data_IF_739989812408
#
_entry.id   IF_739989812408
#
_cell.length_a   1.000
_cell.length_b   1.000
_cell.length_c   1.000
_cell.angle_alpha   90.00
_cell.angle_beta   90.00
_cell.angle_gamma   90.00
#
_symmetry.space_group_name_H-M   'P 1'
#
loop_
_entity.id
_entity.type
_entity.pdbx_description
1 polymer ?
#
# COMPACT_ATOMS: atom_id res chain seq x y z
N UNK A 1 -10.92 -22.36 16.94
CA UNK A 1 -11.65 -21.18 17.43
C UNK A 1 -12.70 -20.72 16.47
N UNK A 2 -13.77 -21.21 16.79
CA UNK A 2 -15.12 -20.11 15.67
C UNK A 2 -15.06 -18.70 16.83
N UNK A 3 -14.78 -18.10 16.54
CA UNK A 3 -14.48 -17.02 16.87
C UNK A 3 -15.22 -16.45 16.16
N UNK A 4 -16.61 -15.49 15.83
CA UNK A 4 -17.96 -15.47 15.05
C UNK A 4 -17.45 -14.23 14.06
N UNK A 5 -17.73 -14.18 13.08
CA UNK A 5 -17.80 -13.25 11.88
C UNK A 5 -17.26 -11.75 11.82
N UNK A 6 -16.56 -11.80 12.20
CA UNK A 6 -16.22 -10.12 12.58
C UNK A 6 -15.61 -9.43 10.87
N UNK A 7 -15.78 -8.79 10.82
CA UNK A 7 -15.76 -7.80 9.65
C UNK A 7 -13.69 -7.53 9.35
N UNK A 8 -13.14 -7.75 8.29
CA UNK A 8 -11.81 -6.76 8.50
C UNK A 8 -11.24 -6.40 9.97
N UNK A 9 -9.82 -6.60 10.59
CA UNK A 9 -9.28 -5.51 11.27
C UNK A 9 -9.18 -4.31 10.68
N UNK A 10 -9.23 -4.13 9.42
CA UNK A 10 -8.73 -3.15 8.46
C UNK A 10 -10.24 -2.41 7.87
N UNK A 11 -11.62 -3.05 8.74
CA UNK A 11 -12.65 -2.60 7.91
C UNK A 11 -12.65 -0.95 7.80
N UNK A 12 -12.18 -0.11 8.31
CA UNK A 12 -11.88 0.98 8.51
C UNK A 12 -11.67 1.90 7.68
N UNK A 13 -10.44 1.08 7.03
CA UNK A 13 -9.53 1.56 6.03
C UNK A 13 -10.60 1.28 4.21
N UNK A 14 -10.87 0.41 4.33
CA UNK A 14 -11.63 -0.27 3.67
C UNK A 14 -13.06 0.71 3.10
N UNK A 15 -13.89 0.87 4.53
CA UNK A 15 -14.94 1.69 4.38
C UNK A 15 -14.36 3.89 3.99
N UNK A 16 -13.16 4.08 4.00
CA UNK A 16 -12.73 5.54 3.79
C UNK A 16 -12.54 5.32 2.64
N UNK A 17 -11.96 4.57 2.12
CA UNK A 17 -11.38 4.08 0.51
C UNK A 17 -12.57 4.15 -0.58
N UNK A 18 -13.38 3.78 0.36
CA UNK A 18 -15.23 3.74 -0.30
C UNK A 18 -15.36 4.80 -0.23
N UNK A 19 -15.36 5.49 0.61
CA UNK A 19 -15.89 6.73 1.01
C UNK A 19 -15.22 7.89 -0.29
N UNK A 20 -14.03 7.77 -0.36
CA UNK A 20 -13.10 8.82 -0.99
C UNK A 20 -12.98 8.51 -2.62
N UNK A 21 -13.25 7.42 -2.96
CA UNK A 21 -12.76 7.19 -4.21
C UNK A 21 -14.22 6.28 -5.67
N UNK A 22 -15.50 5.95 -4.79
CA UNK A 22 -16.12 5.20 -5.46
C UNK A 22 -16.08 4.23 -6.43
N UNK A 23 -14.95 3.36 -5.58
CA UNK A 23 -14.71 2.18 -6.13
C UNK A 23 -15.83 1.01 -5.55
N UNK A 24 -15.50 -0.30 -6.72
CA UNK A 24 -16.96 -1.22 -6.61
C UNK A 24 -16.47 -2.01 -5.67
N UNK A 25 -14.51 -2.25 -5.80
CA UNK A 25 -14.01 -3.56 -5.52
C UNK A 25 -12.67 -2.84 -4.63
N UNK A 26 -12.15 -2.91 -3.56
CA UNK A 26 -10.73 -3.33 -2.74
C UNK A 26 -10.56 -4.34 -2.53
N UNK A 27 -9.15 -4.45 -2.70
CA UNK A 27 -8.37 -5.38 -2.59
C UNK A 27 -7.18 -5.17 -1.58
N UNK A 28 -6.84 -6.20 -0.71
CA UNK A 28 -5.45 -5.88 0.37
C UNK A 28 -4.58 -6.87 -0.09
N UNK A 29 -3.77 -6.67 -0.08
CA UNK A 29 -3.01 -7.99 -0.03
C UNK A 29 -1.00 -7.48 0.27
N UNK A 30 -0.54 -8.31 0.82
CA UNK A 30 0.70 -8.57 0.91
C UNK A 30 1.62 -9.08 0.14
N UNK A 31 2.18 -8.51 -1.42
CA UNK A 31 2.88 -8.78 -2.12
C UNK A 31 4.21 -8.55 -2.08
N UNK A 32 5.27 -9.61 -2.36
CA UNK A 32 6.54 -9.37 -1.10
C UNK A 32 7.58 -8.30 -1.29
N UNK A 33 7.25 -8.53 -3.07
CA UNK A 33 8.67 -7.07 -3.53
C UNK A 33 7.97 -5.88 -3.17
N UNK A 34 6.44 -5.62 -2.89
CA UNK A 34 6.27 -4.47 -2.96
C UNK A 34 6.67 -4.09 -1.31
N UNK A 35 6.30 -4.94 -0.36
CA UNK A 35 6.79 -4.61 1.32
C UNK A 35 8.01 -4.41 1.62
N UNK A 36 8.60 -5.51 0.73
CA UNK A 36 10.59 -4.72 0.63
C UNK A 36 10.78 -3.68 0.13
N UNK A 37 10.44 -3.53 -0.81
CA UNK A 37 10.45 -2.15 -1.77
C UNK A 37 10.16 -0.78 -0.92
N UNK A 38 9.02 -1.37 -0.41
CA UNK A 38 8.97 0.24 0.50
C UNK A 38 9.07 0.80 1.48
N UNK A 39 10.48 0.09 1.86
CA UNK A 39 10.72 -0.17 3.53
C UNK A 39 12.16 0.97 3.13
N UNK A 40 12.31 1.18 1.88
CA UNK A 40 13.58 2.42 1.28
C UNK A 40 13.49 3.14 1.20
N UNK A 41 13.78 4.09 1.79
CA UNK A 41 13.98 5.75 2.06
C UNK A 41 15.15 6.01 1.75
N UNK A 42 15.30 7.07 1.22
CA UNK A 42 16.40 7.96 0.11
C UNK A 42 16.44 9.12 0.77
N UNK A 43 15.88 9.57 1.69
CA UNK A 43 15.91 10.54 2.81
C UNK A 43 17.71 10.35 3.68
N UNK A 44 18.82 10.73 3.26
CA UNK A 44 19.97 10.62 4.19
C UNK A 44 19.10 11.57 5.26
N UNK A 45 19.56 10.63 6.84
CA UNK A 45 19.95 11.41 7.92
C UNK A 45 18.70 11.19 8.00
N UNK A 46 17.56 10.24 7.67
CA UNK A 46 16.09 10.96 7.95
C UNK A 46 15.93 10.73 9.65
N UNK A 47 15.03 11.84 10.10
CA UNK A 47 15.00 12.37 11.66
C UNK A 47 13.71 11.68 12.27
N UNK A 48 12.85 11.21 11.74
CA UNK A 48 11.47 10.26 11.61
C UNK A 48 11.99 8.96 12.40
N UNK A 49 11.86 8.32 13.68
CA UNK A 49 12.53 7.43 13.96
C UNK A 49 11.41 6.23 13.65
N UNK A 50 10.27 6.13 13.70
CA UNK A 50 9.66 5.35 13.38
C UNK A 50 8.57 5.78 12.04
N UNK A 51 9.19 5.56 11.17
CA UNK A 51 9.03 5.95 9.51
C UNK A 51 7.72 5.65 9.08
N UNK A 52 7.43 3.81 9.58
CA UNK A 52 6.45 3.11 8.88
C UNK A 52 4.59 3.73 10.24
N UNK A 53 5.36 4.53 10.26
CA UNK A 53 4.15 5.21 11.29
C UNK A 53 3.78 6.70 10.98
N UNK A 54 5.08 7.54 11.59
CA UNK A 54 4.83 8.71 11.28
C UNK A 54 5.41 9.46 10.37
N UNK A 55 6.14 8.93 9.18
CA UNK A 55 6.52 9.38 8.02
C UNK A 55 5.47 10.30 7.26
N UNK A 56 5.67 11.66 7.32
CA UNK A 56 4.85 12.45 6.51
C UNK A 56 4.69 12.67 5.26
N UNK A 57 5.62 12.18 4.57
CA UNK A 57 5.98 11.66 3.55
C UNK A 57 5.26 10.84 2.54
N UNK A 58 4.59 11.13 1.34
CA UNK A 58 4.48 10.02 0.34
C UNK A 58 5.21 9.82 -0.68
N UNK A 59 5.99 8.89 -0.44
CA UNK A 59 6.88 8.01 -1.73
C UNK A 59 6.71 7.90 -2.58
N UNK A 60 7.09 7.44 -3.81
CA UNK A 60 6.42 6.56 -4.92
C UNK A 60 7.43 5.30 -5.49
N UNK A 61 7.21 4.45 -6.04
CA UNK A 61 7.62 2.88 -6.05
C UNK A 61 6.72 2.93 -7.64
N UNK A 62 7.13 3.29 -8.99
CA UNK A 62 6.68 2.86 -10.19
C UNK A 62 5.36 3.58 -10.28
N UNK A 63 5.32 4.85 -9.88
CA UNK A 63 4.16 5.77 -9.87
C UNK A 63 3.65 5.14 -8.75
N UNK A 64 3.51 4.39 -7.72
CA UNK A 64 2.10 3.87 -6.68
C UNK A 64 3.03 4.43 -5.82
N UNK A 65 1.73 5.10 -4.84
CA UNK A 65 2.06 5.77 -3.72
C UNK A 65 2.73 5.13 -2.55
N UNK A 66 3.65 5.45 -1.54
CA UNK A 66 3.97 4.95 -0.93
C UNK A 66 3.99 5.95 0.90
N UNK A 67 3.13 5.23 1.58
CA UNK A 67 2.49 6.01 3.15
C UNK A 67 2.79 5.15 4.25
N UNK A 68 3.20 5.74 4.75
CA UNK A 68 3.45 5.14 5.92
C UNK A 68 1.12 5.13 7.32
N UNK A 69 1.45 3.88 7.98
CA UNK A 69 0.28 4.03 8.32
C UNK A 69 0.35 2.58 9.31
N UNK A 70 0.06 3.05 10.54
CA UNK A 70 -0.05 2.09 11.73
C UNK A 70 -1.21 0.55 11.34
N UNK A 71 -0.62 -0.46 11.67
CA UNK A 71 -1.25 -1.67 11.43
C UNK A 71 -2.51 -1.09 12.14
N UNK A 72 -3.84 -1.58 12.08
CA UNK A 72 -4.74 -1.44 12.45
C UNK A 72 -5.84 -0.07 12.12
N UNK A 73 -6.50 -0.10 12.62
CA UNK A 73 -8.08 0.34 11.99
C UNK A 73 -7.49 2.09 11.58
N UNK A 74 -7.10 2.69 12.56
CA UNK A 74 -7.29 4.17 12.32
C UNK A 74 -6.19 4.63 11.55
N UNK A 75 -4.46 3.96 11.33
CA UNK A 75 -4.09 4.74 10.72
C UNK A 75 -3.69 4.34 8.88
N UNK A 76 -4.30 3.38 8.74
CA UNK A 76 -4.46 3.12 7.57
C UNK A 76 -5.67 4.20 6.85
N UNK A 77 -6.83 4.07 7.64
CA UNK A 77 -7.88 4.72 6.92
C UNK A 77 -7.49 6.19 7.29
N UNK A 78 -6.72 6.96 7.58
CA UNK A 78 -5.78 8.24 7.41
C UNK A 78 -5.09 8.31 5.99
N UNK A 79 -4.41 7.49 6.05
CA UNK A 79 -3.46 7.79 5.07
C UNK A 79 -3.58 7.34 3.12
N UNK A 80 -4.10 6.10 3.52
CA UNK A 80 -4.29 5.30 2.46
C UNK A 80 -5.66 6.27 1.19
N UNK A 81 -6.90 6.99 1.79
CA UNK A 81 -7.79 7.30 1.35
C UNK A 81 -7.49 8.68 0.41
N UNK A 82 -6.62 9.01 0.59
CA UNK A 82 -6.33 10.51 0.11
C UNK A 82 -5.43 10.22 -1.44
N UNK A 83 -4.56 9.16 -1.40
CA UNK A 83 -3.70 8.78 -2.33
C UNK A 83 -4.42 7.92 -3.16
N UNK A 84 -4.90 6.86 -3.16
CA UNK A 84 -5.27 5.95 -3.31
C UNK A 84 -5.78 5.86 -5.22
N UNK A 85 -6.90 7.28 -4.73
CA UNK A 85 -7.54 7.37 -5.88
C UNK A 85 -6.77 8.08 -7.35
N UNK A 86 -5.75 8.38 -7.02
CA UNK A 86 -5.04 8.92 -8.35
C UNK A 86 -4.18 8.00 -9.25
N UNK A 87 -4.01 6.59 -8.48
CA UNK A 87 -3.28 5.88 -9.24
C UNK A 87 -3.97 4.40 -9.40
N UNK A 88 -5.35 3.97 -8.62
CA UNK A 88 -5.83 2.67 -8.21
C UNK A 88 -5.10 1.95 -7.64
N UNK A 89 -3.91 2.72 -6.81
CA UNK A 89 -2.88 1.45 -5.99
C UNK A 89 -2.42 2.32 -4.73
N UNK A 90 -2.29 1.95 -3.84
CA UNK A 90 -1.26 2.43 -2.98
C UNK A 90 -0.70 1.73 -2.16
N UNK A 91 0.66 1.65 -1.80
CA UNK A 91 1.42 0.67 -0.94
C UNK A 91 1.41 1.83 0.72
N UNK A 92 1.79 0.40 1.47
CA UNK A 92 1.71 1.04 2.64
C UNK A 92 3.23 0.20 3.47
N UNK A 93 3.69 1.23 3.89
CA UNK A 93 5.35 1.25 4.09
C UNK A 93 5.34 -0.57 5.09
N UNK A 94 6.23 -1.63 4.61
CA UNK A 94 6.28 -2.66 5.83
C UNK A 94 5.38 -3.31 5.52
N UNK A 95 4.23 -2.95 5.20
CA UNK A 95 2.94 -4.25 5.75
C UNK A 95 1.93 -4.18 4.15
N UNK A 96 1.84 -3.66 3.15
CA UNK A 96 1.31 -4.68 1.84
C UNK A 96 0.48 -3.58 0.81
N UNK A 97 -0.16 -3.58 0.35
CA UNK A 97 -1.12 -2.72 -1.17
C UNK A 97 -2.30 -2.74 -0.93
N UNK A 98 -3.06 -1.78 -0.93
CA UNK A 98 -4.53 -1.45 -1.61
C UNK A 98 -4.61 -1.37 -2.54
N UNK A 99 -5.58 -1.76 -3.33
CA UNK A 99 -6.30 -1.53 -5.02
C UNK A 99 -7.51 -1.42 -5.03
N UNK A 100 -7.65 -0.70 -6.34
CA UNK A 100 -9.07 -0.04 -6.11
C UNK A 100 -9.71 -1.04 -7.90
N UNK A 101 -10.87 -1.79 -7.54
CA UNK A 101 -11.37 -1.79 -9.22
C UNK A 101 -13.09 -0.49 -9.41
N UNK A 102 -12.82 -0.07 -10.49
CA UNK A 102 -14.38 0.29 -10.43
C UNK A 102 -15.12 -0.76 -10.85
N UNK A 103 -14.67 -1.39 -12.34
CA UNK A 103 -15.26 -2.54 -12.94
C UNK A 103 -15.76 -3.66 -12.53
N UNK A 104 -15.00 -3.85 -11.52
CA UNK A 104 -14.74 -5.37 -10.90
C UNK A 104 -13.24 -6.13 -10.26
N UNK A 105 -13.58 -7.38 -9.63
CA UNK A 105 -12.26 -7.76 -8.85
C UNK A 105 -10.69 -7.67 -9.95
N UNK A 106 -11.02 -7.96 -11.16
CA UNK A 106 -10.15 -7.82 -11.85
C UNK A 106 -9.08 -7.19 -12.20
N UNK A 107 -9.96 -5.91 -11.98
CA UNK A 107 -9.17 -4.29 -12.35
C UNK A 107 -8.18 -3.96 -10.93
N UNK A 108 -8.57 -4.16 -9.98
CA UNK A 108 -8.05 -4.26 -8.55
C UNK A 108 -7.12 -5.24 -7.97
N UNK A 109 -7.58 -6.67 -9.02
CA UNK A 109 -6.27 -7.56 -9.37
C UNK A 109 -4.98 -7.70 -10.12
N UNK A 110 -5.10 -7.17 -11.10
CA UNK A 110 -4.12 -6.80 -12.31
C UNK A 110 -3.53 -5.38 -11.31
N UNK A 111 -4.06 -4.30 -10.84
CA UNK A 111 -3.18 -3.21 -10.33
C UNK A 111 -2.06 -3.78 -9.41
N UNK A 112 -2.74 -5.09 -8.28
CA UNK A 112 -1.59 -5.35 -7.16
C UNK A 112 -0.67 -6.11 -8.26
N UNK A 113 -0.94 -6.89 -9.08
CA UNK A 113 0.28 -7.85 -9.73
C UNK A 113 1.22 -6.91 -10.52
N UNK A 114 0.76 -5.75 -10.89
CA UNK A 114 1.40 -4.74 -12.13
C UNK A 114 2.47 -4.17 -10.48
N UNK A 115 1.82 -3.56 -9.57
CA UNK A 115 2.44 -3.17 -8.31
C UNK A 115 3.59 -4.21 -7.82
N UNK A 116 3.33 -5.40 -7.95
CA UNK A 116 4.66 -6.35 -7.26
C UNK A 116 5.83 -6.52 -8.64
N UNK A 117 5.33 -6.66 -10.11
CA UNK A 117 6.03 -6.76 -10.88
C UNK A 117 6.85 -5.75 -10.87
N UNK A 118 6.34 -4.91 -11.22
CA UNK A 118 7.20 -3.71 -10.77
C UNK A 118 8.14 -3.28 -9.52
N UNK A 119 7.69 -3.86 -8.65
CA UNK A 119 8.87 -3.71 -7.79
C UNK A 119 9.68 -5.19 -7.38
N UNK A 120 9.54 -5.91 -8.05
CA UNK A 120 10.09 -7.41 -8.39
C UNK A 120 11.51 -6.77 -9.09
N UNK A 121 11.06 -5.94 -9.91
CA UNK A 121 12.26 -5.92 -11.09
C UNK A 121 12.92 -4.75 -10.43
N UNK A 122 12.57 -3.71 -9.86
CA UNK A 122 13.22 -2.84 -9.63
C UNK A 122 14.15 -3.42 -8.45
N UNK A 123 13.33 -4.21 -7.64
CA UNK A 123 14.12 -4.75 -6.55
C UNK A 123 16.06 -5.43 -7.51
N UNK A 124 15.49 -5.98 -8.30
CA UNK A 124 16.57 -7.14 -8.96
C UNK A 124 17.94 -6.00 -9.67
N UNK A 125 17.00 -4.84 -10.62
CA UNK A 125 17.50 -3.82 -10.76
C UNK A 125 18.49 -3.12 -9.94
N UNK A 126 17.79 -2.84 -8.62
CA UNK A 126 19.30 -2.46 -7.09
C UNK A 126 20.41 -3.04 -7.43
N UNK A 127 19.49 -4.58 -6.63
CA UNK A 127 20.65 -6.22 -6.62
C UNK A 127 21.78 -5.59 -7.43
N UNK A 128 21.40 -6.03 -8.72
CA UNK A 128 22.35 -5.88 -9.83
C UNK A 128 23.59 -4.79 -9.59
N UNK A 129 22.82 -3.86 -9.55
CA UNK A 129 24.22 -2.32 -9.13
C UNK A 129 24.52 -2.48 -8.13
N UNK A 130 24.65 -2.85 -7.41
CA UNK A 130 25.58 -3.19 -6.18
C UNK A 130 26.64 -4.54 -6.56
N UNK A 131 26.50 -4.99 -7.98
CA UNK A 131 27.78 -6.08 -7.59
C UNK A 131 28.76 -5.29 -8.84
#
# INVERSE_FOLDING_TARGET
STTGITASSELLAHRKIFEASGARVILHGHPKFAVVMSMLCETRDCPIKDCWKDCPQVRHLGGTPVVAGEIGAGGLAKRVPPVIGATGSAIVYGHGVFAIGMDGFGEAFAAMVDVENFCREEYFRRLDALC
#
